data_IF_189737986215
#
_entry.id   IF_189737986215
#
_cell.length_a   1.000
_cell.length_b   1.000
_cell.length_c   1.000
_cell.angle_alpha   90.00
_cell.angle_beta   90.00
_cell.angle_gamma   90.00
#
_symmetry.space_group_name_H-M   'P 1'
#
loop_
_entity.id
_entity.type
_entity.pdbx_description
1 polymer ?
#
# COMPACT_ATOMS: atom_id res chain seq x y z
N UNK A 1 4.80 -7.37 -2.99
CA UNK A 1 4.79 -7.21 -4.56
C UNK A 1 5.73 -5.99 -5.03
N UNK A 2 6.19 -6.14 -6.74
CA UNK A 2 7.61 -5.47 -6.92
C UNK A 2 8.81 -5.34 -6.85
N UNK A 3 9.22 -6.50 -5.46
CA UNK A 3 10.95 -6.85 -5.35
C UNK A 3 11.21 -8.02 -6.52
N UNK A 4 12.13 -7.85 -6.58
CA UNK A 4 13.09 -9.03 -8.09
C UNK A 4 13.59 -10.27 -6.65
N UNK A 5 14.15 -11.10 -7.87
CA UNK A 5 14.76 -12.05 -7.66
C UNK A 5 15.72 -12.09 -6.73
N UNK A 6 16.93 -10.65 -6.93
CA UNK A 6 18.01 -10.14 -6.53
C UNK A 6 17.46 -9.55 -4.96
N UNK A 7 16.63 -9.07 -5.01
CA UNK A 7 16.19 -8.00 -3.97
C UNK A 7 15.39 -9.14 -2.53
N UNK A 8 15.08 -10.35 -3.06
CA UNK A 8 14.40 -11.01 -1.88
C UNK A 8 15.86 -11.93 -1.49
N UNK A 9 16.63 -11.80 -2.90
CA UNK A 9 18.42 -12.44 -2.05
C UNK A 9 19.05 -11.27 -1.12
N UNK A 10 19.33 -10.56 -1.48
CA UNK A 10 19.91 -9.29 -0.60
C UNK A 10 18.87 -9.34 0.56
N UNK A 11 17.90 -9.34 0.63
CA UNK A 11 17.13 -9.07 2.13
C UNK A 11 17.26 -10.26 3.25
N UNK A 12 17.30 -11.44 2.27
CA UNK A 12 17.50 -12.92 3.25
C UNK A 12 19.30 -12.51 3.66
N UNK A 13 20.22 -11.89 2.88
CA UNK A 13 21.50 -11.76 3.16
C UNK A 13 21.46 -10.62 4.94
N UNK A 14 20.85 -9.53 4.29
CA UNK A 14 20.80 -8.56 5.56
C UNK A 14 20.05 -8.91 6.37
N UNK A 15 18.83 -10.05 6.63
CA UNK A 15 18.41 -10.44 7.99
C UNK A 15 19.10 -11.72 8.37
N UNK A 16 20.41 -12.44 8.23
CA UNK A 16 20.91 -13.00 8.36
C UNK A 16 22.23 -12.50 9.30
N UNK A 17 23.08 -11.26 8.53
CA UNK A 17 23.62 -10.12 8.83
C UNK A 17 23.16 -9.57 10.10
N UNK A 18 21.92 -9.16 10.24
CA UNK A 18 21.26 -8.66 11.34
C UNK A 18 20.86 -9.56 12.34
N UNK A 19 21.14 -11.08 12.64
CA UNK A 19 20.88 -12.09 13.26
C UNK A 19 22.21 -12.24 14.06
N UNK A 20 23.31 -12.35 12.92
CA UNK A 20 24.35 -12.51 13.78
C UNK A 20 24.84 -11.81 14.31
N UNK A 21 24.84 -10.34 14.13
CA UNK A 21 25.38 -8.55 14.92
C UNK A 21 24.17 -8.44 16.57
N UNK A 22 23.47 -9.24 16.18
CA UNK A 22 22.36 -9.31 17.83
C UNK A 22 22.55 -10.85 18.60
N UNK A 23 24.16 -11.51 17.70
CA UNK A 23 24.47 -12.60 18.82
C UNK A 23 23.53 -14.05 18.49
N UNK A 24 22.84 -14.10 17.58
CA UNK A 24 21.93 -15.20 17.47
C UNK A 24 22.67 -15.53 16.37
N UNK A 25 22.14 -17.07 16.14
CA UNK A 25 22.24 -18.56 15.03
C UNK A 25 21.24 -18.42 13.94
N UNK A 26 19.83 -17.97 14.74
CA UNK A 26 18.83 -18.29 13.52
C UNK A 26 18.48 -16.76 13.38
N UNK A 27 17.68 -16.63 12.05
CA UNK A 27 16.69 -15.36 11.68
C UNK A 27 15.77 -15.19 11.86
N UNK A 28 14.98 -14.36 12.69
CA UNK A 28 13.63 -14.41 12.98
C UNK A 28 12.65 -13.42 12.23
N UNK A 29 11.79 -13.51 12.30
CA UNK A 29 10.67 -12.45 11.59
C UNK A 29 11.33 -10.59 11.95
N UNK A 30 11.48 -10.18 12.82
CA UNK A 30 11.55 -8.58 12.99
C UNK A 30 13.42 -8.90 12.06
N UNK A 31 14.26 -9.52 11.92
CA UNK A 31 15.75 -9.54 10.88
C UNK A 31 15.08 -9.44 9.61
N UNK A 32 14.11 -10.37 9.30
CA UNK A 32 13.30 -10.17 7.69
C UNK A 32 12.37 -8.56 7.77
N UNK A 33 11.98 -8.33 8.60
CA UNK A 33 11.17 -6.81 8.71
C UNK A 33 11.97 -5.86 8.49
N UNK A 34 12.75 -5.64 9.12
CA UNK A 34 14.11 -4.85 9.05
C UNK A 34 15.00 -4.81 7.58
N UNK A 35 15.12 -6.20 7.51
CA UNK A 35 16.08 -6.26 5.81
C UNK A 35 15.12 -5.69 5.00
N UNK A 36 13.75 -5.91 4.69
CA UNK A 36 12.75 -5.63 3.96
C UNK A 36 12.81 -4.06 3.87
N UNK A 37 12.55 -3.50 5.03
CA UNK A 37 12.98 -1.81 5.07
C UNK A 37 14.09 -1.39 4.57
N UNK A 38 15.31 -2.23 4.96
CA UNK A 38 16.38 -1.92 4.18
C UNK A 38 16.77 -1.38 2.78
N UNK A 39 15.78 -2.82 1.95
CA UNK A 39 16.07 -3.17 0.51
C UNK A 39 14.59 -2.03 -0.03
N UNK A 40 13.50 -2.04 0.24
CA UNK A 40 12.54 -1.13 -0.43
C UNK A 40 12.62 0.28 0.09
N UNK A 41 12.73 0.70 1.00
CA UNK A 41 13.15 2.24 2.02
C UNK A 41 14.26 2.52 1.38
N UNK A 42 15.45 1.68 1.23
CA UNK A 42 16.97 2.48 1.22
C UNK A 42 17.07 2.50 2.52
N UNK A 43 18.81 2.64 2.82
CA UNK A 43 19.42 3.29 3.85
C UNK A 43 19.18 2.35 5.46
N UNK A 44 19.71 2.53 6.39
CA UNK A 44 19.78 1.96 8.05
C UNK A 44 19.08 3.39 8.93
N UNK A 45 18.33 2.89 9.62
CA UNK A 45 18.63 3.98 10.63
C UNK A 45 19.34 4.92 11.44
N UNK A 46 19.48 5.77 11.21
CA UNK A 46 20.44 6.87 11.79
C UNK A 46 20.14 7.13 12.82
N UNK A 47 20.62 6.31 14.20
CA UNK A 47 21.07 6.70 15.69
C UNK A 47 21.50 7.64 15.82
N UNK A 48 21.85 8.30 15.19
CA UNK A 48 23.51 9.71 15.55
C UNK A 48 22.78 10.76 15.09
N UNK A 49 21.34 10.76 14.14
CA UNK A 49 21.05 12.36 14.34
C UNK A 49 20.49 12.80 14.81
N UNK A 50 20.42 13.62 15.58
CA UNK A 50 19.62 14.23 16.38
C UNK A 50 18.83 15.77 15.59
N UNK A 51 17.66 15.28 14.76
CA UNK A 51 16.29 16.27 14.42
C UNK A 51 16.19 17.49 15.85
N UNK A 52 15.96 18.50 15.47
CA UNK A 52 15.63 19.37 16.63
C UNK A 52 14.31 19.22 16.53
N UNK A 53 13.88 19.26 17.85
CA UNK A 53 12.10 18.90 18.39
C UNK A 53 11.37 19.96 17.05
N UNK A 54 11.82 20.77 16.95
CA UNK A 54 11.03 21.59 15.68
C UNK A 54 10.52 20.86 14.36
N UNK A 55 11.80 20.57 13.59
CA UNK A 55 12.38 19.12 12.71
C UNK A 55 11.21 17.94 12.93
N UNK A 56 11.41 16.99 14.10
CA UNK A 56 10.88 16.62 14.71
C UNK A 56 8.91 16.36 14.36
N UNK A 57 8.50 17.58 15.03
CA UNK A 57 7.12 18.33 14.96
C UNK A 57 6.55 17.95 13.06
N UNK A 58 7.64 18.97 13.05
CA UNK A 58 7.27 19.00 11.63
C UNK A 58 7.13 17.68 10.62
N UNK A 59 8.10 16.72 10.49
CA UNK A 59 8.23 15.60 10.13
C UNK A 59 6.74 14.55 10.37
N UNK A 60 6.78 14.86 11.66
CA UNK A 60 5.43 13.98 12.14
C UNK A 60 4.13 14.37 12.02
N UNK A 61 3.82 15.65 11.45
CA UNK A 61 2.61 15.73 10.64
C UNK A 61 2.86 15.80 9.22
N UNK A 62 4.09 15.81 8.37
CA UNK A 62 4.41 15.63 7.29
C UNK A 62 3.77 14.11 6.59
N UNK A 63 4.42 13.03 7.64
CA UNK A 63 4.12 11.71 7.69
C UNK A 63 2.58 11.25 8.06
N UNK A 64 2.12 11.72 8.57
CA UNK A 64 0.80 11.44 8.86
C UNK A 64 -0.06 12.10 8.44
N UNK A 65 0.18 13.37 7.61
CA UNK A 65 -0.42 13.53 6.78
C UNK A 65 -0.90 12.70 5.52
N UNK A 66 0.10 12.30 5.34
CA UNK A 66 0.41 11.05 4.18
C UNK A 66 -0.23 10.09 4.17
N UNK A 67 -0.16 9.45 5.71
CA UNK A 67 -1.12 8.20 6.02
C UNK A 67 -2.50 8.68 5.94
N UNK A 68 -3.08 9.33 6.73
CA UNK A 68 -4.39 9.76 7.37
C UNK A 68 -5.35 10.21 5.48
N UNK A 69 -4.57 10.95 4.52
CA UNK A 69 -4.77 11.52 3.33
C UNK A 69 -5.00 9.47 2.57
N UNK A 70 -4.32 8.77 3.20
CA UNK A 70 -4.48 7.55 2.43
C UNK A 70 -5.35 6.57 2.83
N UNK A 71 -5.92 7.02 4.44
CA UNK A 71 -6.97 5.90 4.91
C UNK A 71 -8.20 6.68 4.89
N UNK A 72 -8.63 7.82 4.46
CA UNK A 72 -9.30 8.82 3.86
C UNK A 72 -10.24 8.35 2.45
N UNK A 73 -9.26 8.25 1.45
CA UNK A 73 -9.58 7.65 0.04
C UNK A 73 -9.95 6.23 0.38
N UNK A 74 -10.46 5.53 -0.69
CA UNK A 74 -11.27 4.81 -1.24
C UNK A 74 -10.33 3.80 -1.93
N UNK A 75 -9.16 4.61 -2.94
CA UNK A 75 -8.15 3.82 -3.84
C UNK A 75 -7.00 3.78 -3.28
N UNK A 76 -6.60 3.83 -2.16
CA UNK A 76 -5.18 4.05 -2.02
C UNK A 76 -5.11 2.68 -1.13
N UNK A 77 -3.26 2.77 -1.05
CA UNK A 77 -2.95 1.47 -0.50
C UNK A 77 -3.00 1.21 1.04
N UNK A 78 -2.76 0.25 1.80
CA UNK A 78 -2.85 0.36 3.09
C UNK A 78 -1.67 0.82 3.70
N UNK A 79 -1.68 1.54 4.90
CA UNK A 79 -0.47 2.00 5.40
C UNK A 79 -0.23 0.86 6.54
N UNK A 80 1.81 0.41 6.45
CA UNK A 80 2.05 -0.25 6.96
C UNK A 80 2.77 -0.09 8.21
N UNK A 81 3.08 0.87 7.95
CA UNK A 81 4.57 1.66 9.25
C UNK A 81 4.29 3.44 8.97
N UNK A 82 4.53 4.06 9.82
CA UNK A 82 4.64 5.43 10.17
C UNK A 82 5.93 5.72 10.76
N UNK A 83 7.15 6.46 10.41
CA UNK A 83 8.35 6.66 11.02
C UNK A 83 8.81 8.11 11.17
N UNK A 84 9.43 8.37 11.85
CA UNK A 84 10.03 10.05 12.53
C UNK A 84 11.90 9.68 12.31
N UNK A 85 11.77 8.59 12.05
CA UNK A 85 13.32 8.05 12.35
C UNK A 85 13.88 8.23 11.08
N UNK A 86 15.51 9.13 11.31
CA UNK A 86 15.94 9.31 9.71
C UNK A 86 16.71 7.87 9.74
N UNK A 87 16.80 8.13 8.34
CA UNK A 87 18.15 7.11 7.60
C UNK A 87 18.87 7.86 6.47
N UNK A 88 19.91 6.78 6.57
CA UNK A 88 21.10 6.94 6.06
C UNK A 88 21.13 7.75 4.77
N UNK A 89 19.94 7.18 3.66
CA UNK A 89 19.93 7.46 2.61
C UNK A 89 18.84 9.15 2.65
N UNK A 90 18.71 9.60 3.44
CA UNK A 90 18.26 11.18 3.53
C UNK A 90 17.30 11.52 3.84
N UNK A 91 15.88 10.29 3.85
CA UNK A 91 14.57 10.64 4.68
C UNK A 91 14.92 11.04 5.82
N UNK A 92 14.07 11.66 6.06
CA UNK A 92 14.08 12.45 7.68
C UNK A 92 12.68 11.48 8.26
N UNK A 93 12.01 10.79 7.65
CA UNK A 93 10.80 10.05 7.99
C UNK A 93 10.60 9.46 6.66
N UNK A 94 9.21 8.71 6.56
CA UNK A 94 8.68 8.01 5.55
C UNK A 94 7.40 6.91 5.99
N UNK A 95 6.49 6.68 5.28
CA UNK A 95 5.36 6.46 5.50
C UNK A 95 5.38 5.00 4.69
N UNK A 96 5.14 4.18 4.83
CA UNK A 96 5.27 2.95 4.13
C UNK A 96 3.90 2.13 4.16
N UNK A 97 3.64 2.28 2.62
CA UNK A 97 2.54 1.69 2.36
C UNK A 97 2.61 0.35 1.15
N UNK A 98 2.08 -0.22 1.28
CA UNK A 98 2.16 -1.74 0.39
C UNK A 98 1.07 -2.52 -0.03
N UNK A 99 0.96 -2.50 -2.00
CA UNK A 99 -0.98 -3.24 -1.90
C UNK A 99 -0.81 -4.67 -1.25
N UNK A 100 -1.57 -4.87 -1.35
CA UNK A 100 -2.17 -5.91 -0.69
C UNK A 100 -2.53 -7.04 -1.53
N UNK A 101 -2.47 -6.59 -2.84
CA UNK A 101 -2.41 -7.66 -3.92
C UNK A 101 -1.54 -7.35 -4.81
N UNK A 102 -0.85 -8.10 -5.71
CA UNK A 102 -0.09 -7.92 -6.74
C UNK A 102 -1.35 -7.03 -7.97
N UNK A 103 -0.82 -5.92 -8.38
CA UNK A 103 -1.53 -4.65 -9.18
C UNK A 103 -0.99 -4.71 -10.72
N UNK A 104 -1.41 -4.66 -11.78
CA UNK A 104 -0.64 -4.37 -12.71
C UNK A 104 -1.49 -3.39 -13.87
N UNK A 105 -2.28 -3.00 -13.24
CA UNK A 105 -3.47 -1.88 -13.98
C UNK A 105 -4.00 -0.89 -12.61
N UNK A 106 -3.26 0.78 -13.03
CA UNK A 106 -4.13 1.79 -12.40
C UNK A 106 -4.88 2.53 -12.81
N UNK A 107 -6.20 2.62 -12.44
CA UNK A 107 -7.10 3.74 -12.84
C UNK A 107 -6.90 4.89 -13.10
N UNK A 108 -7.22 5.70 -13.62
CA UNK A 108 -7.78 7.24 -13.58
C UNK A 108 -7.46 7.66 -12.15
N UNK A 109 -8.31 7.40 -11.41
CA UNK A 109 -9.10 7.45 -9.96
C UNK A 109 -8.07 7.03 -8.86
N UNK A 110 -7.34 5.99 -9.33
CA UNK A 110 -6.01 5.32 -8.33
C UNK A 110 -5.00 6.35 -8.27
N UNK A 111 -4.52 6.61 -9.81
CA UNK A 111 -3.20 7.83 -10.13
C UNK A 111 -3.64 9.23 -9.23
N UNK A 112 -4.89 9.65 -9.44
CA UNK A 112 -5.16 10.61 -8.94
C UNK A 112 -5.27 11.12 -7.11
N UNK A 113 -5.87 9.65 -6.69
CA UNK A 113 -5.62 9.26 -4.99
C UNK A 113 -4.08 9.45 -4.81
N UNK A 114 -3.03 8.74 -5.83
CA UNK A 114 -1.79 8.36 -5.49
C UNK A 114 -1.15 10.31 -5.52
N UNK A 115 -1.52 10.59 -6.43
CA UNK A 115 -1.27 12.91 -6.54
C UNK A 115 -1.45 13.08 -4.78
N UNK A 116 -2.87 12.65 -4.88
CA UNK A 116 -3.26 13.46 -3.62
C UNK A 116 -2.65 13.11 -2.06
N UNK A 117 -1.89 11.78 -2.20
CA UNK A 117 -1.69 10.82 -1.16
C UNK A 117 -0.22 11.67 -1.34
N UNK A 118 0.79 12.13 -2.41
CA UNK A 118 2.01 13.07 -2.25
C UNK A 118 1.77 14.18 -1.74
N UNK A 119 0.67 15.09 -2.05
CA UNK A 119 0.67 16.03 -2.09
C UNK A 119 0.49 16.07 -0.61
N UNK A 120 -0.21 15.44 0.08
CA UNK A 120 -0.77 15.40 2.01
C UNK A 120 0.56 15.99 2.82
N UNK A 121 1.72 15.33 2.33
CA UNK A 121 2.13 15.89 3.55
C UNK A 121 2.57 17.12 3.37
N UNK A 122 2.76 18.18 2.15
CA UNK A 122 2.93 19.54 1.83
C UNK A 122 1.91 19.77 2.45
N UNK A 123 0.70 19.48 2.38
CA UNK A 123 -0.50 20.17 2.79
C UNK A 123 -0.62 20.13 4.00
N UNK A 124 -0.31 19.01 5.30
CA UNK A 124 -0.29 19.11 6.62
C UNK A 124 0.86 20.03 7.24
N UNK A 125 1.85 20.40 6.24
CA UNK A 125 2.74 21.00 6.57
C UNK A 125 2.08 22.99 6.88
N UNK A 126 1.61 23.24 5.52
CA UNK A 126 0.85 24.35 5.39
C UNK A 126 0.22 24.47 6.49
N UNK A 127 -1.07 23.51 6.37
CA UNK A 127 -1.87 23.62 7.49
C UNK A 127 -2.02 23.94 8.60
N UNK A 128 -0.62 23.24 9.50
CA UNK A 128 -0.46 23.64 10.76
C UNK A 128 0.38 24.61 11.14
N UNK A 129 1.64 24.90 9.96
CA UNK A 129 2.25 25.49 10.55
C UNK A 129 2.52 26.80 9.60
N UNK A 130 1.92 27.19 8.57
CA UNK A 130 1.75 28.01 7.78
C UNK A 130 3.20 28.59 6.89
N UNK A 131 3.84 27.40 7.07
CA UNK A 131 5.35 26.94 6.43
C UNK A 131 5.32 26.02 5.32
N UNK A 132 6.27 25.84 4.25
CA UNK A 132 6.88 24.94 3.14
C UNK A 132 8.38 24.66 4.18
N UNK A 133 8.70 23.62 3.60
CA UNK A 133 10.18 23.06 3.86
C UNK A 133 10.56 21.99 2.45
N UNK A 134 11.86 21.75 2.35
CA UNK A 134 12.78 20.82 1.57
C UNK A 134 12.32 19.89 1.55
N UNK A 135 11.54 19.48 2.39
CA UNK A 135 10.91 17.65 3.02
C UNK A 135 9.93 16.72 2.13
N UNK A 136 9.56 17.93 1.32
CA UNK A 136 8.34 17.43 -0.14
C UNK A 136 8.74 17.49 -1.39
N UNK A 137 9.82 17.24 -1.58
CA UNK A 137 10.56 17.39 -2.79
C UNK A 137 10.70 16.42 -3.45
N UNK A 138 10.66 14.95 -2.71
CA UNK A 138 10.56 14.02 -3.56
C UNK A 138 9.27 13.53 -3.96
N UNK A 139 8.45 13.76 -2.98
CA UNK A 139 6.68 13.63 -3.19
C UNK A 139 6.01 14.87 -4.48
N UNK A 140 6.84 15.70 -4.53
CA UNK A 140 6.11 16.33 -5.77
C UNK A 140 6.98 16.11 -6.68
N UNK A 141 7.93 15.66 -6.70
CA UNK A 141 8.89 14.79 -7.73
C UNK A 141 8.16 13.86 -8.19
N UNK A 142 7.94 12.78 -7.81
CA UNK A 142 6.70 11.35 -7.84
C UNK A 142 5.39 11.80 -8.23
N UNK A 143 4.66 13.06 -7.81
CA UNK A 143 3.32 13.20 -7.83
C UNK A 143 3.18 13.78 -9.65
N UNK A 144 4.76 14.87 -9.84
CA UNK A 144 4.67 15.37 -11.12
C UNK A 144 4.91 13.77 -12.12
N UNK A 145 5.31 13.10 -12.06
CA UNK A 145 6.12 11.73 -12.88
C UNK A 145 4.86 10.83 -12.88
N UNK A 146 4.08 10.99 -12.14
CA UNK A 146 2.48 10.43 -12.46
C UNK A 146 1.39 11.10 -13.47
N UNK A 147 1.27 12.94 -12.79
CA UNK A 147 0.62 13.78 -13.64
C UNK A 147 0.83 13.85 -14.96
N UNK A 148 2.32 14.03 -15.43
CA UNK A 148 2.81 13.96 -16.47
C UNK A 148 2.38 12.63 -16.90
N UNK A 149 2.98 11.47 -16.49
CA UNK A 149 2.24 10.27 -17.38
C UNK A 149 0.72 10.05 -18.09
N UNK A 150 -0.05 9.94 -17.15
CA UNK A 150 -1.24 10.57 -17.22
C UNK A 150 -2.02 11.01 -18.54
N UNK A 151 -0.85 12.32 -18.62
CA UNK A 151 -1.29 13.34 -19.58
C UNK A 151 -0.73 13.02 -20.86
N UNK A 152 0.58 12.12 -20.83
CA UNK A 152 1.32 11.92 -21.95
C UNK A 152 1.77 10.78 -22.62
N UNK A 153 1.11 9.75 -21.64
CA UNK A 153 1.32 8.32 -22.14
C UNK A 153 0.02 7.51 -21.85
N UNK A 154 -0.74 7.94 -20.88
CA UNK A 154 -1.48 6.76 -20.54
C UNK A 154 -3.44 7.42 -21.01
N UNK A 155 -3.27 8.37 -21.87
CA UNK A 155 -4.39 8.98 -22.25
C UNK A 155 -5.82 9.50 -21.32
N UNK A 156 -5.13 9.97 -19.69
CA UNK A 156 -6.13 9.82 -19.40
C UNK A 156 -6.51 11.67 -19.01
N UNK A 157 -6.15 12.43 -20.37
CA UNK A 157 -6.28 14.15 -19.97
C UNK A 157 -7.32 13.78 -20.36
N UNK A 158 -8.69 14.37 -20.31
CA UNK A 158 -9.73 14.93 -21.18
C UNK A 158 -9.52 15.94 -22.00
N UNK A 159 -8.50 16.77 -21.94
CA UNK A 159 -8.13 17.51 -23.32
C UNK A 159 -7.08 16.73 -24.00
N UNK A 160 -6.48 16.11 -24.09
CA UNK A 160 -6.04 15.37 -25.27
C UNK A 160 -6.24 14.19 -25.22
N UNK A 161 -6.95 13.37 -24.35
CA UNK A 161 -8.40 12.48 -24.88
C UNK A 161 -6.89 11.56 -25.31
N UNK A 162 -6.85 10.18 -26.05
CA UNK A 162 -6.24 8.97 -26.38
C UNK A 162 -5.07 9.70 -27.20
N UNK A 163 -4.52 10.47 -26.91
CA UNK A 163 -3.29 10.96 -27.90
C UNK A 163 -1.77 10.57 -27.11
N UNK A 164 -1.02 10.11 -27.89
CA UNK A 164 0.59 9.48 -27.16
C UNK A 164 1.22 10.70 -27.47
N UNK A 165 1.74 11.17 -26.23
CA UNK A 165 2.27 12.45 -26.72
C UNK A 165 3.86 12.12 -25.96
N UNK A 166 4.09 11.29 -25.64
CA UNK A 166 5.78 10.90 -25.02
C UNK A 166 6.00 9.77 -25.68
N UNK A 167 7.12 9.42 -26.18
CA UNK A 167 7.61 7.84 -26.40
C UNK A 167 8.80 7.72 -25.11
N UNK A 168 9.31 6.81 -24.55
CA UNK A 168 10.68 5.91 -24.23
C UNK A 168 11.58 6.05 -25.32
N UNK A 169 12.35 6.87 -24.97
CA UNK A 169 13.18 6.57 -26.36
C UNK A 169 14.30 5.43 -26.45
N UNK A 170 14.06 4.62 -25.22
CA UNK A 170 15.47 3.62 -24.68
C UNK A 170 15.11 3.00 -23.25
N UNK A 171 14.54 2.02 -23.19
CA UNK A 171 13.98 1.47 -22.38
C UNK A 171 15.43 0.64 -21.26
N UNK A 172 16.63 0.58 -22.03
CA UNK A 172 17.62 -0.02 -21.28
C UNK A 172 18.77 1.31 -21.02
N UNK A 173 18.71 2.51 -22.01
CA UNK A 173 19.47 3.34 -21.19
C UNK A 173 18.53 4.95 -20.33
N UNK A 174 18.96 4.95 -19.44
CA UNK A 174 17.98 6.14 -18.77
C UNK A 174 17.75 7.36 -19.63
N UNK A 175 17.33 7.52 -20.49
CA UNK A 175 16.05 8.08 -21.57
C UNK A 175 15.46 8.21 -21.05
N UNK A 176 14.86 9.47 -20.05
CA UNK A 176 13.29 10.02 -19.83
C UNK A 176 12.22 10.20 -21.41
N UNK A 177 11.49 9.90 -21.03
CA UNK A 177 10.19 9.84 -22.14
C UNK A 177 10.33 11.22 -23.16
N UNK A 178 11.08 10.95 -24.14
CA UNK A 178 11.08 12.44 -24.98
C UNK A 178 9.69 12.57 -25.22
N UNK A 179 9.67 13.97 -25.39
CA UNK A 179 7.76 14.79 -26.07
C UNK A 179 7.52 14.90 -27.99
N UNK A 180 6.74 14.02 -28.08
CA UNK A 180 6.92 14.52 -30.05
C UNK A 180 5.69 15.14 -30.17
N UNK A 181 5.51 15.89 -29.37
CA UNK A 181 4.53 17.10 -29.76
C UNK A 181 5.61 18.30 -29.93
N UNK A 182 4.19 19.43 -30.88
CA UNK A 182 4.89 20.66 -30.97
C UNK A 182 4.72 21.63 -29.65
N UNK A 183 5.75 22.44 -29.96
CA UNK A 183 6.15 23.60 -28.40
C UNK A 183 4.62 24.19 -27.50
N UNK A 184 3.52 24.46 -28.56
CA UNK A 184 2.30 24.72 -28.09
C UNK A 184 1.70 24.08 -27.92
N UNK A 185 1.70 22.83 -28.00
CA UNK A 185 1.25 21.72 -27.00
C UNK A 185 1.90 20.96 -25.83
N UNK A 186 3.36 21.29 -26.03
CA UNK A 186 4.67 20.88 -24.58
C UNK A 186 3.58 22.00 -23.42
N UNK A 187 4.14 23.37 -23.71
CA UNK A 187 3.16 23.89 -22.89
C UNK A 187 1.74 24.05 -22.41
N UNK A 188 0.69 23.28 -23.31
CA UNK A 188 -0.10 22.71 -22.63
C UNK A 188 -0.33 21.31 -21.70
N UNK A 189 0.68 20.86 -22.01
CA UNK A 189 0.63 19.76 -20.92
C UNK A 189 1.06 20.04 -19.71
N UNK A 190 2.18 21.43 -19.74
CA UNK A 190 2.69 21.54 -18.32
C UNK A 190 1.68 22.57 -17.63
N UNK A 191 0.57 23.42 -18.30
CA UNK A 191 -0.37 23.66 -17.73
C UNK A 191 -1.40 22.58 -17.30
N UNK A 192 -1.48 21.26 -17.96
CA UNK A 192 -2.91 20.31 -17.75
C UNK A 192 -2.07 19.57 -16.67
N UNK A 193 -0.69 19.31 -16.27
CA UNK A 193 -0.29 18.87 -15.28
C UNK A 193 0.00 19.46 -14.16
N UNK A 194 0.07 20.85 -14.24
CA UNK A 194 -0.20 21.75 -13.02
C UNK A 194 -1.68 21.78 -12.50
N UNK A 195 -2.27 21.81 -13.36
CA UNK A 195 -4.02 21.74 -12.98
C UNK A 195 -4.39 20.88 -11.93
N UNK A 196 -3.68 19.35 -12.50
CA UNK A 196 -3.67 18.20 -11.64
C UNK A 196 -3.19 18.71 -9.94
N UNK A 197 -2.01 18.93 -10.22
CA UNK A 197 -1.21 18.15 -8.87
C UNK A 197 -2.22 19.60 -7.73
N UNK A 198 -2.57 20.83 -8.51
CA UNK A 198 -3.40 22.08 -7.95
C UNK A 198 -4.83 21.36 -7.20
N UNK A 199 -5.34 21.09 -8.23
CA UNK A 199 -6.54 20.13 -7.70
C UNK A 199 -6.47 18.91 -6.72
N UNK A 200 -5.03 17.91 -6.93
CA UNK A 200 -4.91 17.12 -5.81
C UNK A 200 -4.39 17.56 -4.31
N UNK A 201 -3.23 18.65 -4.52
CA UNK A 201 -3.29 19.32 -3.32
C UNK A 201 -4.55 20.13 -2.65
N UNK A 202 -5.15 20.88 -3.21
CA UNK A 202 -6.75 21.28 -3.08
C UNK A 202 -7.53 20.37 -2.13
N UNK A 203 -8.10 19.37 -2.68
CA UNK A 203 -8.36 18.11 -2.27
C UNK A 203 -7.63 17.35 -0.83
N UNK A 204 -6.26 17.31 -0.51
CA UNK A 204 -5.66 16.91 0.23
C UNK A 204 -5.72 17.97 1.29
N UNK A 205 -5.21 19.15 0.91
CA UNK A 205 -5.97 20.53 2.29
C UNK A 205 -7.14 20.29 2.90
N UNK A 206 -8.11 19.97 2.09
CA UNK A 206 -9.81 19.89 2.41
C UNK A 206 -9.78 18.37 3.41
N UNK A 207 -9.25 17.29 3.07
CA UNK A 207 -9.43 15.62 3.76
C UNK A 207 -8.66 16.50 5.01
N UNK A 208 -7.42 16.90 5.01
CA UNK A 208 -6.78 17.26 6.25
C UNK A 208 -7.66 18.22 7.37
N UNK A 209 -8.32 19.41 6.57
CA UNK A 209 -8.80 20.31 7.47
C UNK A 209 -10.09 19.56 8.09
N UNK A 210 -10.69 19.02 7.06
CA UNK A 210 -11.89 18.12 8.03
C UNK A 210 -11.79 17.36 9.09
N UNK A 211 -10.04 16.85 8.91
CA UNK A 211 -9.88 15.74 9.62
C UNK A 211 -9.09 16.27 10.89
N UNK A 212 -8.73 17.59 11.30
CA UNK A 212 -7.91 18.13 11.99
C UNK A 212 -7.11 17.50 13.30
N UNK A 213 -8.62 17.27 13.67
CA UNK A 213 -8.41 16.33 15.23
C UNK A 213 -7.66 15.01 15.49
N UNK A 214 -7.64 14.54 13.97
CA UNK A 214 -7.20 13.62 13.76
C UNK A 214 -5.84 13.37 13.54
N UNK A 215 -5.36 14.15 12.60
CA UNK A 215 -4.03 14.88 12.49
C UNK A 215 -3.32 15.19 13.59
N UNK A 216 -3.42 16.13 14.67
CA UNK A 216 -3.04 16.84 15.53
C UNK A 216 -3.00 15.52 16.53
N UNK A 217 -3.88 14.37 16.89
CA UNK A 217 -4.05 13.22 18.03
C UNK A 217 -2.81 12.63 17.62
N UNK A 218 -2.76 12.05 15.87
CA UNK A 218 -1.90 10.50 15.58
C UNK A 218 -0.49 11.40 15.30
N UNK A 219 -0.28 12.72 14.90
CA UNK A 219 1.07 13.32 14.68
C UNK A 219 1.38 13.44 16.14
N UNK A 220 0.92 13.89 17.40
CA UNK A 220 1.25 14.00 18.82
C UNK A 220 2.03 12.71 19.35
N UNK A 221 0.90 11.31 19.06
CA UNK A 221 1.71 10.43 18.92
C UNK A 221 2.42 9.51 18.48
N UNK A 222 3.11 10.07 17.12
CA UNK A 222 4.18 9.58 16.28
C UNK A 222 4.77 10.67 17.09
N UNK A 223 4.98 11.61 17.05
CA UNK A 223 6.06 12.39 17.86
C UNK A 223 6.58 11.95 19.16
N UNK A 224 6.01 11.24 19.59
CA UNK A 224 5.94 10.55 20.80
C UNK A 224 7.17 9.57 20.95
N UNK A 225 6.62 8.30 20.22
CA UNK A 225 6.74 6.85 19.92
C UNK A 225 7.91 7.13 18.88
N UNK A 226 7.63 7.96 18.02
CA UNK A 226 8.50 8.03 16.77
C UNK A 226 8.22 6.97 15.33
N UNK A 227 7.42 5.71 16.15
CA UNK A 227 7.11 4.81 15.19
C UNK A 227 6.11 4.51 15.04
N UNK A 228 5.15 3.80 14.63
CA UNK A 228 3.96 3.29 14.64
C UNK A 228 3.52 2.68 13.53
N UNK A 229 2.93 1.28 14.31
CA UNK A 229 2.59 0.28 13.04
C UNK A 229 1.09 0.68 12.52
N UNK A 230 1.10 0.08 11.29
CA UNK A 230 -0.53 0.58 10.49
C UNK A 230 -1.72 0.02 11.24
N UNK A 231 -1.65 -1.36 11.92
CA UNK A 231 -2.43 -1.41 13.12
C UNK A 231 -3.07 -0.50 14.05
N UNK A 232 -1.47 0.09 14.75
CA UNK A 232 -2.01 1.15 15.66
C UNK A 232 -2.51 2.36 14.65
N UNK A 233 -2.27 2.86 14.06
CA UNK A 233 -2.70 3.69 13.08
C UNK A 233 -4.34 3.85 13.00
N UNK A 234 -4.32 2.63 12.28
CA UNK A 234 -5.86 2.43 11.65
C UNK A 234 -7.10 1.99 12.94
N UNK A 235 -6.52 1.45 14.21
CA UNK A 235 -7.19 1.75 15.43
C UNK A 235 -7.44 3.06 15.75
N UNK A 236 -6.67 3.60 15.85
CA UNK A 236 -6.20 5.10 16.17
C UNK A 236 -7.53 6.13 15.71
N UNK A 237 -7.03 6.00 14.17
CA UNK A 237 -8.30 6.42 12.99
C UNK A 237 -9.56 6.24 13.35
N UNK A 238 -9.86 4.81 13.56
CA UNK A 238 -11.05 3.75 13.47
C UNK A 238 -12.04 4.49 15.05
N UNK A 239 -10.80 4.44 15.84
CA UNK A 239 -11.71 5.29 17.07
C UNK A 239 -12.00 6.66 17.29
N UNK A 240 -11.32 7.12 16.73
CA UNK A 240 -11.45 8.72 16.33
C UNK A 240 -12.80 8.97 15.20
N UNK A 241 -12.98 8.03 14.30
CA UNK A 241 -14.15 8.00 13.70
C UNK A 241 -15.24 7.72 14.01
N UNK A 242 -15.38 7.13 14.81
CA UNK A 242 -16.51 6.39 15.67
C UNK A 242 -16.60 4.90 14.39
N UNK A 243 -15.87 4.33 13.91
CA UNK A 243 -16.01 2.95 13.00
C UNK A 243 -15.73 1.57 13.74
N UNK A 244 -16.67 0.77 13.27
CA UNK A 244 -15.99 -0.22 14.12
C UNK A 244 -15.15 -1.07 13.65
N UNK A 245 -14.45 -1.90 14.63
CA UNK A 245 -13.06 -2.63 14.83
C UNK A 245 -13.53 -3.95 13.66
N UNK A 246 -12.47 -3.99 12.52
CA UNK A 246 -13.07 -5.22 11.69
C UNK A 246 -12.64 -6.58 12.64
N UNK A 247 -11.72 -6.76 13.58
CA UNK A 247 -12.11 -7.75 14.03
C UNK A 247 -12.72 -8.39 14.72
N UNK A 248 -14.11 -7.35 15.74
CA UNK A 248 -15.35 -7.19 15.98
C UNK A 248 -16.01 -7.64 15.21
N UNK A 249 -16.28 -7.47 13.67
CA UNK A 249 -17.34 -7.82 12.81
C UNK A 249 -17.19 -9.47 12.74
N UNK A 250 -15.51 -10.03 12.93
CA UNK A 250 -15.45 -11.38 12.27
C UNK A 250 -15.60 -12.23 13.31
N UNK A 251 -15.73 -11.85 14.42
CA UNK A 251 -16.01 -12.82 15.55
C UNK A 251 -17.69 -12.85 15.85
N UNK A 252 -18.45 -11.15 15.43
CA UNK A 252 -19.88 -10.95 15.24
C UNK A 252 -20.43 -12.12 14.48
N UNK A 253 -19.40 -12.33 13.05
CA UNK A 253 -20.00 -13.21 11.79
C UNK A 253 -20.05 -14.78 12.38
N UNK A 254 -18.22 -15.24 12.98
CA UNK A 254 -18.40 -16.38 13.27
C UNK A 254 -19.49 -16.98 14.63
N UNK A 255 -19.56 -16.23 14.94
CA UNK A 255 -20.75 -16.49 16.22
C UNK A 255 -21.79 -16.92 15.64
N UNK A 256 -22.38 -15.57 14.70
CA UNK A 256 -24.08 -15.71 14.03
C UNK A 256 -23.89 -17.57 12.94
N UNK A 257 -22.85 -17.69 12.38
CA UNK A 257 -22.33 -18.75 11.46
C UNK A 257 -22.00 -20.16 12.55
N UNK A 258 -21.92 -20.00 13.55
CA UNK A 258 -22.16 -21.38 14.43
C UNK A 258 -23.81 -21.82 15.23
N UNK A 259 -24.09 -20.19 15.40
CA UNK A 259 -25.36 -20.24 15.84
C UNK A 259 -26.16 -20.71 15.08
N UNK A 260 -26.32 -20.61 13.82
CA UNK A 260 -27.49 -21.25 12.80
C UNK A 260 -26.86 -22.25 12.64
N UNK A 261 -25.76 -22.75 12.50
CA UNK A 261 -24.91 -24.37 12.55
C UNK A 261 -25.48 -24.90 13.76
N UNK A 262 -26.16 -24.69 14.99
CA UNK A 262 -26.44 -25.30 15.94
C UNK A 262 -28.09 -25.36 15.79
N UNK A 263 -28.60 -24.73 15.23
CA UNK A 263 -30.22 -24.48 14.84
C UNK A 263 -30.56 -25.40 13.57
N UNK A 264 -29.82 -25.48 12.68
CA UNK A 264 -29.55 -26.96 11.67
C UNK A 264 -29.75 -28.23 12.35
N UNK A 265 -28.61 -28.18 13.73
CA UNK A 265 -28.30 -29.65 14.27
C UNK A 265 -29.81 -29.92 14.74
N UNK A 266 -30.38 -29.28 15.57
CA UNK A 266 -31.49 -29.41 16.23
C UNK A 266 -33.04 -29.62 15.30
N UNK A 267 -33.16 -29.30 14.26
CA UNK A 267 -33.86 -29.46 13.23
C UNK A 267 -34.11 -31.19 12.63
N UNK A 268 -32.77 -31.96 12.63
CA UNK A 268 -32.61 -32.76 12.11
C UNK A 268 -33.17 -34.29 13.57
N UNK A 269 -33.36 -34.06 14.11
CA UNK A 269 -33.01 -35.47 15.57
C UNK A 269 -34.63 -35.54 15.87
N UNK A 270 -35.73 -35.62 14.48
CA UNK A 270 -36.98 -36.17 15.02
C UNK A 270 -37.10 -37.47 14.25
N UNK A 271 -37.45 -38.20 15.70
CA UNK A 271 -37.02 -39.94 15.39
C UNK A 271 -38.33 -41.07 14.63
N UNK A 272 -38.83 -39.98 13.83
CA UNK A 272 -40.05 -40.96 13.77
C UNK A 272 -40.18 -41.29 12.07
N UNK A 273 -39.35 -41.54 10.98
CA UNK A 273 -39.11 -42.47 10.04
C UNK A 273 -38.00 -43.80 10.27
N UNK A 274 -38.35 -44.93 10.84
CA UNK A 274 -37.81 -45.78 10.61
C UNK A 274 -38.73 -46.73 9.51
N UNK A 275 -38.63 -46.95 8.22
CA UNK A 275 -38.69 -47.98 7.50
C UNK A 275 -38.68 -49.12 6.94
N UNK A 276 -38.08 -49.95 7.55
CA UNK A 276 -37.73 -51.52 7.21
C UNK A 276 -37.97 -51.52 5.78
N UNK A 277 -36.54 -52.22 4.74
CA UNK A 277 -36.95 -53.40 3.94
C UNK A 277 -35.73 -53.44 3.37
N UNK A 278 -35.11 -54.59 3.69
CA UNK A 278 -34.59 -55.66 3.65
C UNK A 278 -33.91 -56.36 2.34
N UNK A 279 -32.54 -56.06 2.63
CA UNK A 279 -31.69 -57.59 2.10
C UNK A 279 -30.78 -57.79 0.46
N UNK A 280 -29.82 -58.21 0.30
CA UNK A 280 -28.92 -57.95 -0.18
C UNK A 280 -28.75 -59.15 -1.46
N UNK A 281 -28.50 -58.66 -3.07
CA UNK A 281 -28.42 -59.58 -4.22
C UNK A 281 -26.37 -59.41 -4.29
N UNK A 282 -25.76 -60.23 -4.11
CA UNK A 282 -24.98 -60.39 -4.67
C UNK A 282 -24.72 -60.32 -6.48
N UNK A 283 -23.45 -60.34 -6.85
CA UNK A 283 -23.27 -60.80 -8.50
C UNK A 283 -21.54 -59.67 -8.82
N UNK A 284 -20.58 -60.74 -8.78
CA UNK A 284 -19.64 -61.13 -9.31
C UNK A 284 -19.48 -60.46 -11.07
N UNK A 285 -18.76 -59.45 -11.32
CA UNK A 285 -17.96 -59.99 -12.77
C UNK A 285 -16.96 -58.97 -13.06
N UNK A 286 -15.93 -59.59 -12.84
CA UNK A 286 -14.33 -59.24 -13.49
C UNK A 286 -14.54 -58.79 -14.76
N UNK A 287 -14.04 -57.96 -15.28
CA UNK A 287 -12.74 -57.72 -16.52
C UNK A 287 -12.58 -56.26 -16.86
N UNK A 288 -11.15 -55.93 -16.52
CA UNK A 288 -10.36 -56.71 -17.58
C UNK A 288 -9.94 -55.48 -18.68
N UNK A 289 -9.14 -54.87 -18.41
CA UNK A 289 -9.06 -53.63 -20.01
C UNK A 289 -7.36 -53.50 -19.95
N UNK A 290 -6.67 -53.68 -20.44
CA UNK A 290 -4.92 -53.86 -21.21
C UNK A 290 -4.85 -52.12 -21.10
N UNK A 291 -3.30 -51.53 -20.99
CA UNK A 291 -3.05 -50.16 -22.06
C UNK A 291 -2.59 -51.14 -23.17
N UNK A 292 -2.84 -49.61 -24.27
CA UNK A 292 -1.88 -50.00 -25.26
C UNK A 292 -0.56 -48.96 -25.59
N UNK A 293 0.49 -49.36 -25.51
CA UNK A 293 1.52 -49.20 -25.90
C UNK A 293 1.48 -48.33 -27.18
N UNK A 294 1.93 -47.42 -27.96
CA UNK A 294 3.00 -47.47 -29.38
C UNK A 294 3.57 -46.40 -29.72
N UNK A 295 4.92 -46.67 -30.05
CA UNK A 295 6.01 -46.05 -30.29
C UNK A 295 5.50 -44.95 -31.68
N UNK A 296 5.91 -44.13 -32.03
CA UNK A 296 6.95 -43.87 -33.09
C UNK A 296 6.36 -42.56 -33.99
N UNK A 297 7.88 -42.23 -33.77
CA UNK A 297 8.00 -41.23 -35.16
C UNK A 297 7.50 -39.89 -36.37
N UNK A 298 7.82 -38.65 -36.05
CA UNK A 298 9.05 -37.82 -36.70
C UNK A 298 9.01 -36.37 -36.44
#
# INVERSE_FOLDING_TARGET
AGLVGSDLSNMINEAAINAVKNGRQLVNQSDLFEAFELVAVGGKEKKDRVMSDKERKIVSYHEVGHALVSALQKNTEPVQKITIVPRTMGALGYTLQTPEEEKYLETKDELLAKITTYMAGRAAEVLVFNSVTSGAANDIENATKIARAMVTMYGMSDKFGMMCLATVQNQYLEGGAGLICGENTASQIDDEVLSIINSSYAEAMKLLDENREILDSISDYLYQKETITGKEFMKMFRDMKGLPDPDEEKDGEESKEQENAQKDTTLAADPLLRNDTDQPADTNESSGYTAPDDTSNN
#
